data_IF_352054829463
#
_entry.id   IF_352054829463
#
_cell.length_a   1.000
_cell.length_b   1.000
_cell.length_c   1.000
_cell.angle_alpha   90.00
_cell.angle_beta   90.00
_cell.angle_gamma   90.00
#
_symmetry.space_group_name_H-M   'P 1'
#
loop_
_entity.id
_entity.type
_entity.pdbx_description
1 polymer ?
#
# COMPACT_ATOMS: atom_id res chain seq x y z
N UNK A 1 -4.61 6.61 2.55
CA UNK A 1 -2.96 7.02 2.00
C UNK A 1 -2.69 8.43 1.87
N UNK A 2 -1.51 9.07 1.67
CA UNK A 2 -1.31 9.97 1.42
C UNK A 2 -0.33 10.44 0.68
N UNK A 3 0.48 10.04 0.29
CA UNK A 3 1.71 10.14 -0.66
C UNK A 3 2.36 8.37 -0.96
N UNK A 4 2.52 8.39 -2.55
CA UNK A 4 3.61 7.14 -3.08
C UNK A 4 4.35 7.98 -3.81
N UNK A 5 5.64 6.68 -4.02
CA UNK A 5 6.84 7.43 -4.69
C UNK A 5 7.21 5.67 -5.20
N UNK A 6 7.12 6.23 -6.52
CA UNK A 6 8.47 5.01 -7.54
C UNK A 6 10.01 5.07 -6.80
N UNK A 7 10.52 3.92 -6.30
CA UNK A 7 11.92 3.75 -5.87
C UNK A 7 12.95 2.71 -6.35
N UNK A 8 14.32 3.00 -6.49
CA UNK A 8 14.49 1.65 -6.77
C UNK A 8 13.98 0.45 -6.44
N UNK A 9 13.62 0.64 -4.73
CA UNK A 9 13.69 -0.52 -3.90
C UNK A 9 12.33 -1.52 -4.37
N UNK A 10 11.35 -0.03 -5.01
CA UNK A 10 9.56 -0.62 -5.36
C UNK A 10 9.57 0.57 -5.20
N UNK A 11 7.72 0.73 -4.48
CA UNK A 11 7.11 2.12 -4.03
C UNK A 11 6.64 2.36 -2.70
N UNK A 12 7.66 3.59 -2.20
CA UNK A 12 7.39 3.85 -0.97
C UNK A 12 6.16 4.60 -0.76
N UNK A 13 5.30 3.77 0.06
CA UNK A 13 4.40 4.41 1.04
C UNK A 13 3.96 4.93 2.00
N UNK A 14 3.00 6.11 2.09
CA UNK A 14 2.90 6.20 3.58
C UNK A 14 1.24 6.21 4.37
N UNK A 15 1.22 5.41 5.12
CA UNK A 15 0.16 4.70 5.24
C UNK A 15 -0.49 5.63 6.77
N UNK A 16 -1.45 5.95 6.66
CA UNK A 16 -2.44 6.68 8.21
C UNK A 16 -4.03 6.05 8.09
N UNK A 17 -4.23 5.32 9.45
CA UNK A 17 -5.58 5.05 9.87
C UNK A 17 -6.19 5.37 11.10
N UNK A 18 -7.23 5.98 11.19
CA UNK A 18 -8.15 6.07 12.53
C UNK A 18 -7.98 5.10 13.51
N UNK A 19 -8.10 4.15 12.58
CA UNK A 19 -8.42 2.62 13.64
C UNK A 19 -7.29 2.08 13.65
N UNK A 20 -7.32 1.14 14.81
CA UNK A 20 -5.61 0.03 14.73
C UNK A 20 -6.34 -1.00 13.84
N UNK A 21 -5.24 -1.52 13.13
CA UNK A 21 -5.24 -2.99 11.98
C UNK A 21 -4.65 -2.98 10.97
N UNK A 22 -5.18 -4.01 9.85
CA UNK A 22 -4.08 -4.89 9.24
C UNK A 22 -4.40 -4.21 7.78
N UNK A 23 -3.03 -3.31 7.18
CA UNK A 23 -3.21 -3.06 5.44
C UNK A 23 -2.54 -3.84 5.03
N UNK A 24 -3.11 -4.17 3.94
CA UNK A 24 -2.35 -4.95 2.68
C UNK A 24 -2.44 -4.27 1.53
N UNK A 25 -1.00 -4.16 0.91
CA UNK A 25 -0.78 -3.30 0.08
C UNK A 25 -0.14 -4.56 -1.32
N UNK A 26 -0.48 -3.50 -2.43
CA UNK A 26 -0.10 -4.65 -3.52
C UNK A 26 0.40 -3.38 -4.92
N UNK A 27 1.71 -3.79 -5.50
CA UNK A 27 1.98 -2.84 -6.79
C UNK A 27 1.06 -3.62 -7.72
N UNK A 28 0.45 -2.81 -8.88
CA UNK A 28 0.62 -3.54 -10.25
C UNK A 28 0.43 -2.82 -11.58
N UNK A 29 0.78 -3.32 -12.32
CA UNK A 29 0.87 -2.91 -13.69
C UNK A 29 0.06 -2.46 -14.64
N UNK A 30 -1.58 -3.08 -14.30
CA UNK A 30 -2.38 -2.56 -15.27
C UNK A 30 -2.90 -3.84 -15.07
N UNK A 31 -2.36 -4.93 -15.07
CA UNK A 31 -2.97 -6.42 -15.51
C UNK A 31 -2.97 -7.32 -14.50
N UNK A 32 -1.61 -7.67 -13.68
CA UNK A 32 -1.00 -8.17 -12.68
C UNK A 32 -0.43 -7.35 -11.50
N UNK A 33 -0.05 -8.12 -10.52
CA UNK A 33 0.52 -8.10 -9.22
C UNK A 33 2.10 -8.13 -9.38
N UNK A 34 2.73 -7.02 -9.07
CA UNK A 34 4.25 -7.05 -9.04
C UNK A 34 5.05 -7.05 -8.08
N UNK A 35 4.20 -7.31 -6.35
CA UNK A 35 4.36 -7.35 -5.11
C UNK A 35 3.85 -6.54 -4.20
N UNK A 36 4.13 -7.41 -3.07
CA UNK A 36 2.62 -6.98 -2.03
C UNK A 36 3.70 -6.33 -0.79
N UNK A 37 3.18 -5.86 0.39
CA UNK A 37 3.50 -5.64 1.53
C UNK A 37 2.48 -5.70 2.83
N UNK A 38 2.34 -6.03 3.86
CA UNK A 38 1.16 -6.85 4.71
C UNK A 38 2.25 -5.44 5.97
N UNK A 39 1.44 -4.54 6.22
CA UNK A 39 1.83 -3.90 7.60
C UNK A 39 0.31 -3.58 8.61
N UNK A 40 0.63 -4.04 10.15
CA UNK A 40 -0.23 -3.38 11.10
C UNK A 40 -0.09 -1.83 11.26
N UNK A 41 -0.93 -1.05 11.49
CA UNK A 41 -1.10 0.01 11.80
C UNK A 41 -1.95 0.37 12.78
N UNK A 42 -1.08 1.26 13.79
CA UNK A 42 -1.88 1.27 15.10
C UNK A 42 -2.69 3.21 14.32
N UNK A 43 -3.59 2.94 15.47
CA UNK A 43 -4.61 4.28 15.05
C UNK A 43 -3.74 5.41 15.34
N UNK A 44 -3.98 6.33 14.25
CA UNK A 44 -3.66 8.25 14.29
C UNK A 44 -2.34 7.90 14.44
N UNK A 45 -1.65 6.70 14.02
CA UNK A 45 0.24 7.13 13.98
C UNK A 45 0.40 6.60 12.53
N UNK A 46 1.40 7.53 11.64
CA UNK A 46 1.53 7.17 10.12
C UNK A 46 3.27 6.66 10.35
N UNK A 47 3.05 5.50 8.79
CA UNK A 47 3.92 4.06 8.99
C UNK A 47 4.32 4.60 7.64
N UNK A 48 5.58 4.32 7.16
CA UNK A 48 6.52 4.22 5.90
C UNK A 48 6.60 3.05 5.60
N UNK A 49 6.56 2.73 4.16
CA UNK A 49 6.75 1.35 4.04
C UNK A 49 7.27 1.17 2.55
N UNK A 50 8.08 0.11 2.49
CA UNK A 50 8.26 -0.02 0.80
C UNK A 50 7.75 -1.10 0.34
N UNK A 51 7.08 -1.23 -0.39
CA UNK A 51 6.06 -2.34 -1.53
C UNK A 51 7.25 -2.66 -2.22
N UNK A 52 7.84 -4.01 -2.28
CA UNK A 52 8.49 -4.73 -3.22
C UNK A 52 8.48 -4.86 -4.95
N UNK A 53 9.05 -4.84 -5.83
CA UNK A 53 8.72 -4.71 -7.08
C UNK A 53 9.39 -5.96 -7.53
N UNK A 54 9.11 -6.82 -8.13
CA UNK A 54 10.13 -7.94 -8.27
C UNK A 54 10.18 -7.87 -9.80
N UNK A 55 9.95 -6.79 -10.76
CA UNK A 55 10.06 -6.46 -11.49
C UNK A 55 8.74 -6.19 -12.65
N UNK A 56 8.91 -5.61 -13.89
CA UNK A 56 8.38 -4.56 -14.61
C UNK A 56 7.68 -2.94 -14.12
N UNK A 57 7.19 -2.54 -14.74
CA UNK A 57 6.83 -0.73 -14.32
C UNK A 57 5.40 -0.75 -13.18
N UNK A 58 5.24 -0.47 -12.15
CA UNK A 58 4.06 -0.48 -11.50
C UNK A 58 3.52 1.10 -12.13
N UNK A 59 2.09 0.73 -11.99
CA UNK A 59 1.28 1.65 -12.41
C UNK A 59 0.53 2.12 -11.59
N UNK A 60 0.22 1.30 -10.59
CA UNK A 60 -0.97 1.82 -9.34
C UNK A 60 -0.39 1.18 -8.22
N UNK A 61 -1.22 1.09 -7.41
CA UNK A 61 -0.97 0.35 -5.92
C UNK A 61 -1.93 0.65 -5.22
N UNK A 62 -2.69 -0.92 -5.20
CA UNK A 62 -3.96 -1.20 -4.30
C UNK A 62 -3.67 -1.54 -2.65
N UNK A 63 -4.81 -0.98 -2.39
CA UNK A 63 -4.35 -0.90 -0.40
C UNK A 63 -5.51 -1.31 0.19
N UNK A 64 -5.98 -2.33 0.61
CA UNK A 64 -6.90 -2.94 1.67
C UNK A 64 -5.97 -2.77 3.20
N UNK A 65 -7.31 -2.00 3.56
CA UNK A 65 -7.10 -2.15 5.25
C UNK A 65 -8.71 -2.50 6.12
N UNK A 66 -8.18 -3.66 6.83
CA UNK A 66 -8.91 -4.74 7.87
C UNK A 66 -8.66 -3.97 9.23
N UNK A 67 -10.32 -3.49 9.87
CA UNK A 67 -10.02 -3.11 11.29
C UNK A 67 -11.48 -3.60 12.04
N UNK A 68 -11.47 -4.49 13.31
CA UNK A 68 -12.27 -4.71 13.49
C UNK A 68 -13.31 -5.94 12.36
N UNK A 69 -14.75 -5.58 12.33
CA UNK A 69 -15.57 -6.22 11.38
C UNK A 69 -15.42 -5.26 9.86
N UNK A 70 -14.94 -4.05 9.84
CA UNK A 70 -14.71 -3.18 9.05
C UNK A 70 -13.59 -3.20 7.87
N UNK A 71 -13.44 -3.10 6.72
CA UNK A 71 -12.40 -3.40 5.95
C UNK A 71 -12.96 -2.11 4.78
N UNK A 72 -12.00 -1.89 3.73
CA UNK A 72 -11.90 -0.98 2.86
C UNK A 72 -10.78 -1.11 1.95
N UNK A 73 -11.46 -0.85 0.78
CA UNK A 73 -10.29 -0.84 -0.26
C UNK A 73 -10.16 0.36 -1.11
N UNK A 74 -8.54 0.78 -1.46
CA UNK A 74 -8.41 1.67 -2.41
C UNK A 74 -7.65 1.27 -3.15
N UNK A 75 -7.64 2.20 -4.58
CA UNK A 75 -6.37 1.94 -5.71
C UNK A 75 -5.99 3.66 -5.95
N UNK A 76 -4.87 3.54 -6.05
CA UNK A 76 -3.93 4.58 -6.53
C UNK A 76 -2.83 4.60 -7.56
N UNK A 77 -3.03 5.23 -8.47
CA UNK A 77 -1.96 5.42 -9.62
C UNK A 77 -0.79 5.81 -8.85
N UNK A 78 0.66 5.55 -9.40
CA UNK A 78 2.03 5.72 -8.51
C UNK A 78 2.32 6.88 -9.44
N UNK A 79 3.40 7.78 -8.80
CA UNK A 79 3.64 8.64 -9.29
C UNK A 79 5.16 8.40 -9.88
#
# INVERSE_FOLDING_TARGET
MTDQQVTRDGVRVTLRADRTGTAYLYTWDGDRSLGSHTVDLTAGRSVTVVVPVAGGTPTSLLAAFEAGDGARADQVSVR
#
